data_IF_854054696324
#
_entry.id   IF_854054696324
#
_cell.length_a   1.000
_cell.length_b   1.000
_cell.length_c   1.000
_cell.angle_alpha   90.00
_cell.angle_beta   90.00
_cell.angle_gamma   90.00
#
_symmetry.space_group_name_H-M   'P 1'
#
loop_
_entity.id
_entity.type
_entity.pdbx_description
1 polymer ?
#
# COMPACT_ATOMS: atom_id res chain seq x y z
N UNK A 1 69.13 -3.15 -16.28
CA UNK A 1 68.28 -4.54 -17.38
C UNK A 1 67.08 -4.45 -16.67
N UNK A 2 66.03 -3.66 -17.25
CA UNK A 2 64.85 -2.94 -17.35
C UNK A 2 64.02 -4.52 -16.95
N UNK A 3 63.18 -4.25 -15.91
CA UNK A 3 61.55 -4.90 -15.99
C UNK A 3 60.59 -4.12 -15.41
N UNK A 4 59.96 -3.03 -16.18
CA UNK A 4 59.40 -2.55 -16.18
C UNK A 4 57.75 -2.63 -15.82
N UNK A 5 57.18 -2.11 -15.04
CA UNK A 5 55.61 -1.68 -14.83
C UNK A 5 55.16 -1.83 -15.83
N UNK A 6 54.20 -3.26 -15.95
CA UNK A 6 53.28 -3.60 -16.85
C UNK A 6 51.70 -4.24 -16.22
N UNK A 7 51.59 -4.49 -15.03
CA UNK A 7 50.31 -4.75 -14.45
C UNK A 7 50.17 -2.86 -14.19
N UNK A 8 48.18 -2.82 -13.92
CA UNK A 8 47.56 -1.71 -13.82
C UNK A 8 47.57 -0.65 -14.72
N UNK A 9 47.33 -1.14 -15.73
CA UNK A 9 46.91 0.31 -16.90
C UNK A 9 45.52 -0.37 -17.81
N UNK A 10 45.47 -1.39 -18.03
CA UNK A 10 44.51 -2.03 -18.70
C UNK A 10 43.33 -2.73 -18.17
N UNK A 11 43.56 -2.97 -16.46
CA UNK A 11 42.57 -3.59 -15.68
C UNK A 11 41.36 -2.25 -15.56
N UNK A 12 42.46 -1.18 -15.04
CA UNK A 12 41.88 0.35 -14.77
C UNK A 12 41.13 0.72 -15.61
N UNK A 13 41.67 0.97 -16.49
CA UNK A 13 40.94 1.16 -18.32
C UNK A 13 39.59 0.80 -18.44
N UNK A 14 39.73 -0.76 -18.15
CA UNK A 14 38.62 -1.67 -18.47
C UNK A 14 37.40 -1.29 -17.48
N UNK A 15 37.81 -1.37 -16.14
CA UNK A 15 36.82 -1.21 -14.93
C UNK A 15 36.16 0.30 -15.58
N UNK A 16 37.23 1.66 -15.51
CA UNK A 16 36.30 2.87 -16.48
C UNK A 16 35.54 2.61 -17.22
N UNK A 17 36.31 1.87 -18.05
CA UNK A 17 34.72 1.79 -19.36
C UNK A 17 33.73 1.10 -19.15
N UNK A 18 33.86 0.03 -18.17
CA UNK A 18 32.38 -0.88 -17.86
C UNK A 18 31.82 0.61 -16.88
N UNK A 19 32.62 1.30 -15.80
CA UNK A 19 31.49 2.16 -15.45
C UNK A 19 31.06 3.29 -16.21
N UNK A 20 31.45 3.77 -16.89
CA UNK A 20 31.12 4.80 -18.12
C UNK A 20 30.03 4.09 -19.31
N UNK A 21 29.89 3.08 -19.54
CA UNK A 21 29.26 1.73 -19.97
C UNK A 21 27.71 2.21 -19.32
N UNK A 22 27.96 1.39 -17.99
CA UNK A 22 26.96 1.45 -17.46
C UNK A 22 26.22 3.25 -17.02
N UNK A 23 27.28 3.99 -16.50
CA UNK A 23 26.60 5.35 -16.31
C UNK A 23 26.08 5.89 -17.37
N UNK A 24 26.18 5.73 -19.05
CA UNK A 24 25.64 6.11 -20.09
C UNK A 24 24.23 5.26 -20.33
N UNK A 25 24.70 3.79 -20.24
CA UNK A 25 23.13 3.43 -20.13
C UNK A 25 22.06 3.29 -19.69
N UNK A 26 22.57 3.67 -18.27
CA UNK A 26 21.37 4.64 -17.24
C UNK A 26 21.18 5.60 -17.33
N UNK A 27 21.85 6.84 -17.96
CA UNK A 27 21.52 7.91 -18.27
C UNK A 27 20.25 8.16 -19.73
N UNK A 28 20.84 7.15 -20.48
CA UNK A 28 19.93 6.72 -21.82
C UNK A 28 18.59 6.15 -21.22
N UNK A 29 18.25 5.26 -20.26
CA UNK A 29 17.26 4.76 -19.85
C UNK A 29 16.32 6.07 -19.11
N UNK A 30 17.18 6.50 -18.19
CA UNK A 30 16.24 8.18 -17.53
C UNK A 30 16.00 9.06 -18.28
N UNK A 31 16.60 9.26 -19.89
CA UNK A 31 16.23 9.89 -20.42
C UNK A 31 15.03 9.73 -21.45
N UNK A 32 14.87 8.60 -21.36
CA UNK A 32 13.02 8.32 -22.06
C UNK A 32 11.91 8.42 -21.05
N UNK A 33 12.42 8.31 -19.30
CA UNK A 33 11.40 8.93 -18.95
C UNK A 33 11.31 9.95 -18.50
N UNK A 34 12.19 11.23 -18.58
CA UNK A 34 12.68 12.14 -18.52
C UNK A 34 11.87 12.80 -19.59
N UNK A 35 11.74 12.34 -21.22
CA UNK A 35 11.22 12.65 -22.13
C UNK A 35 9.09 12.57 -21.89
N UNK A 36 8.85 11.96 -20.50
CA UNK A 36 7.28 11.70 -20.76
C UNK A 36 6.61 12.90 -20.44
N UNK A 37 5.73 13.29 -19.99
CA UNK A 37 4.62 14.36 -20.06
C UNK A 37 4.69 13.84 -18.02
N UNK A 38 4.62 14.80 -18.02
CA UNK A 38 4.59 15.09 -15.98
C UNK A 38 3.04 15.65 -15.90
N UNK A 39 2.17 14.61 -15.17
CA UNK A 39 0.88 14.82 -14.65
C UNK A 39 0.88 15.66 -12.96
N UNK A 40 0.24 16.45 -12.77
CA UNK A 40 0.64 17.48 -11.67
C UNK A 40 -0.82 17.80 -10.85
N UNK A 41 -1.98 17.10 -11.41
CA UNK A 41 -3.63 16.84 -10.97
C UNK A 41 -3.51 16.04 -9.95
N UNK A 42 -4.11 15.95 -8.77
CA UNK A 42 -4.32 15.01 -7.63
C UNK A 42 -5.77 13.89 -7.72
N UNK A 43 -6.29 14.15 -9.24
CA UNK A 43 -7.41 12.41 -9.18
C UNK A 43 -6.82 11.68 -10.10
N UNK A 44 -5.38 11.12 -9.98
CA UNK A 44 -4.97 9.73 -10.54
C UNK A 44 -5.65 8.63 -10.06
N UNK A 45 -5.90 7.85 -10.72
CA UNK A 45 -6.89 6.24 -10.72
C UNK A 45 -8.57 6.50 -10.60
N UNK A 46 -8.72 6.95 -9.92
CA UNK A 46 -10.29 6.88 -9.32
C UNK A 46 -10.64 7.82 -8.21
N UNK A 47 -12.28 8.33 -9.01
CA UNK A 47 -12.83 9.20 -8.57
C UNK A 47 -14.11 9.65 -8.55
N UNK A 48 -15.28 9.36 -7.21
CA UNK A 48 -16.28 9.58 -7.58
C UNK A 48 -17.14 11.34 -7.54
N UNK A 49 -17.50 11.51 -8.77
CA UNK A 49 -17.96 12.91 -8.39
C UNK A 49 -19.59 13.41 -9.09
N UNK A 50 -19.64 13.96 -8.82
CA UNK A 50 -21.04 14.69 -9.83
C UNK A 50 -21.77 13.22 -10.27
N UNK A 51 -22.23 12.10 -9.69
CA UNK A 51 -22.96 11.14 -9.95
C UNK A 51 -22.30 10.24 -10.79
N UNK A 52 -20.67 10.60 -11.37
CA UNK A 52 -20.42 9.65 -12.06
C UNK A 52 -18.74 9.26 -11.44
N UNK A 53 -18.63 8.17 -12.03
CA UNK A 53 -17.08 7.86 -11.53
C UNK A 53 -15.85 7.73 -12.76
N UNK A 54 -15.35 8.61 -12.48
CA UNK A 54 -13.80 8.90 -13.30
C UNK A 54 -12.81 8.50 -12.95
N UNK A 55 -12.18 7.66 -14.08
CA UNK A 55 -11.07 6.91 -13.90
C UNK A 55 -9.82 7.63 -15.05
N UNK A 56 -8.82 7.38 -14.10
CA UNK A 56 -7.22 8.15 -14.50
C UNK A 56 -6.12 7.35 -14.76
N UNK A 57 -5.75 7.08 -15.69
CA UNK A 57 -4.49 6.25 -15.79
C UNK A 57 -2.98 6.97 -16.10
N UNK A 58 -2.26 7.12 -15.38
CA UNK A 58 -0.99 7.85 -16.11
C UNK A 58 -0.37 6.59 -17.15
N UNK A 59 -0.38 6.49 -18.18
CA UNK A 59 0.57 5.73 -18.71
C UNK A 59 0.71 6.36 -20.16
N UNK A 60 1.99 7.17 -20.49
CA UNK A 60 2.04 8.22 -22.05
C UNK A 60 2.62 6.94 -22.76
N UNK A 61 3.11 5.69 -22.71
CA UNK A 61 3.69 4.64 -24.24
C UNK A 61 2.37 4.12 -24.46
N UNK A 62 1.51 3.82 -23.64
CA UNK A 62 0.40 2.96 -23.80
C UNK A 62 -0.16 3.34 -25.15
N UNK A 63 -0.65 2.06 -25.91
CA UNK A 63 -1.14 2.64 -27.41
C UNK A 63 -2.94 2.63 -27.04
N UNK A 64 -3.38 1.61 -26.15
CA UNK A 64 -4.72 2.10 -25.76
C UNK A 64 -4.73 1.53 -24.22
N UNK A 65 -5.96 2.25 -23.57
CA UNK A 65 -5.74 1.75 -21.90
C UNK A 65 -7.63 1.20 -22.10
N UNK A 66 -7.46 0.31 -21.22
CA UNK A 66 -9.33 -0.13 -20.71
C UNK A 66 -9.23 0.01 -19.39
N UNK A 67 -10.83 0.21 -18.74
CA UNK A 67 -11.05 0.15 -17.52
C UNK A 67 -11.60 -1.09 -17.49
N UNK A 68 -11.55 -1.81 -16.86
CA UNK A 68 -12.43 -3.15 -16.66
C UNK A 68 -12.92 -3.32 -15.50
N UNK A 69 -14.98 -3.13 -15.32
CA UNK A 69 -15.91 -3.30 -14.45
C UNK A 69 -15.80 -4.68 -13.87
N UNK A 70 -15.91 -5.36 -12.45
CA UNK A 70 -16.54 -6.13 -11.80
C UNK A 70 -17.11 -5.60 -10.55
N UNK A 71 -18.13 -6.94 -10.79
CA UNK A 71 -18.99 -7.14 -9.44
C UNK A 71 -18.53 -8.21 -8.39
N UNK A 72 -17.04 -8.36 -8.34
CA UNK A 72 -16.94 -9.05 -7.20
C UNK A 72 -14.75 -8.87 -7.21
N UNK A 73 -14.38 -9.03 -6.39
CA UNK A 73 -12.89 -8.32 -6.07
C UNK A 73 -11.82 -9.28 -6.42
N UNK A 74 -12.33 -10.61 -6.29
CA UNK A 74 -11.28 -11.61 -6.15
C UNK A 74 -11.30 -12.99 -8.17
N UNK A 75 -12.62 -13.13 -8.47
CA UNK A 75 -13.61 -14.01 -9.30
C UNK A 75 -14.07 -13.32 -10.51
N UNK A 76 -14.27 -14.23 -11.47
CA UNK A 76 -14.94 -13.95 -12.86
C UNK A 76 -14.65 -12.52 -13.78
N UNK A 77 -15.17 -12.40 -14.39
CA UNK A 77 -14.93 -11.82 -15.86
C UNK A 77 -15.56 -10.35 -15.75
N UNK A 78 -15.05 -9.41 -16.11
CA UNK A 78 -15.42 -7.43 -16.56
C UNK A 78 -17.39 -7.83 -16.48
N UNK A 79 -17.81 -7.41 -16.05
CA UNK A 79 -19.50 -7.10 -16.10
C UNK A 79 -19.65 -5.82 -17.56
N UNK A 80 -18.47 -4.94 -17.42
CA UNK A 80 -18.53 -3.85 -18.44
C UNK A 80 -16.91 -4.20 -18.70
N UNK A 81 -16.49 -2.92 -19.86
CA UNK A 81 -15.23 -2.52 -19.81
C UNK A 81 -15.27 -1.57 -20.88
N UNK A 82 -14.64 -0.44 -20.64
CA UNK A 82 -14.72 1.03 -21.35
C UNK A 82 -13.29 1.59 -21.69
N UNK A 83 -13.32 1.63 -23.13
CA UNK A 83 -12.30 2.23 -23.62
C UNK A 83 -11.82 3.52 -23.25
N UNK A 84 -10.70 3.80 -22.62
CA UNK A 84 -9.75 5.15 -21.99
C UNK A 84 -9.53 5.79 -23.09
N UNK A 85 -9.63 7.30 -22.76
CA UNK A 85 -9.30 8.21 -23.93
C UNK A 85 -7.70 8.78 -23.54
N UNK A 86 -6.61 8.75 -24.88
CA UNK A 86 -5.73 9.62 -24.11
C UNK A 86 -5.80 10.90 -24.41
N UNK A 87 -4.91 11.49 -23.10
CA UNK A 87 -4.45 13.05 -23.07
C UNK A 87 -2.94 13.11 -23.27
N UNK A 88 -2.22 13.12 -24.53
CA UNK A 88 -0.75 13.53 -25.33
C UNK A 88 -0.38 14.72 -24.37
N UNK A 89 -0.76 15.73 -23.90
CA UNK A 89 -0.08 16.87 -22.90
C UNK A 89 0.35 16.06 -21.82
N UNK A 90 -0.22 15.13 -20.96
CA UNK A 90 -0.24 14.82 -19.67
C UNK A 90 0.24 13.03 -19.48
N UNK A 91 0.04 12.83 -20.58
CA UNK A 91 0.63 11.68 -20.58
C UNK A 91 -0.27 10.18 -20.00
N UNK A 92 -2.15 11.16 -19.64
CA UNK A 92 -2.74 10.37 -18.63
C UNK A 92 -4.27 9.36 -19.77
N UNK A 93 -4.93 8.64 -19.27
CA UNK A 93 -5.82 8.30 -20.51
C UNK A 93 -7.07 7.82 -18.88
N UNK A 94 -8.02 8.38 -19.71
CA UNK A 94 -9.66 8.84 -19.13
C UNK A 94 -10.50 8.05 -19.31
N UNK A 95 -11.63 7.72 -18.48
CA UNK A 95 -12.96 7.02 -18.57
C UNK A 95 -13.81 7.85 -17.59
N UNK A 96 -14.94 8.22 -17.92
CA UNK A 96 -16.20 8.25 -16.84
C UNK A 96 -17.27 7.77 -17.39
N UNK A 97 -18.24 7.02 -16.61
CA UNK A 97 -18.77 6.03 -15.98
C UNK A 97 -20.06 7.16 -15.52
N UNK A 98 -20.98 7.28 -15.90
CA UNK A 98 -22.30 8.21 -16.46
C UNK A 98 -22.90 7.36 -14.70
N UNK A 99 -22.90 7.13 -13.34
CA UNK A 99 -23.12 6.30 -12.41
C UNK A 99 -22.00 6.14 -11.62
N UNK A 100 -22.70 5.95 -10.22
CA UNK A 100 -21.35 5.68 -9.13
C UNK A 100 -21.34 4.46 -9.09
N UNK A 101 -20.29 3.74 -8.91
CA UNK A 101 -19.97 2.64 -9.03
C UNK A 101 -19.51 2.07 -7.78
N UNK A 102 -20.18 2.55 -6.53
CA UNK A 102 -19.86 1.93 -4.92
C UNK A 102 -19.97 0.56 -5.09
N UNK A 103 -19.09 0.10 -4.54
CA UNK A 103 -19.47 -1.39 -4.25
C UNK A 103 -18.71 -2.49 -5.45
N UNK A 104 -18.20 -2.10 -6.48
CA UNK A 104 -17.59 -2.47 -7.61
C UNK A 104 -16.42 -2.38 -7.60
N UNK A 105 -15.54 -3.72 -8.48
CA UNK A 105 -14.05 -3.54 -8.89
C UNK A 105 -13.68 -2.80 -9.93
N UNK A 106 -12.62 -2.32 -9.91
CA UNK A 106 -12.21 -2.63 -11.67
C UNK A 106 -10.40 -2.81 -11.23
N UNK A 107 -10.21 -2.93 -12.57
CA UNK A 107 -8.83 -3.36 -13.13
C UNK A 107 -8.22 -2.20 -13.97
N UNK A 108 -7.30 -1.61 -14.08
CA UNK A 108 -6.77 -1.25 -15.83
C UNK A 108 -6.24 -2.40 -16.64
N UNK A 109 -6.23 -2.08 -17.69
CA UNK A 109 -5.57 -2.85 -18.72
C UNK A 109 -4.82 -1.82 -19.84
N UNK A 110 -3.49 -2.15 -20.27
CA UNK A 110 -2.70 -1.28 -21.46
C UNK A 110 -2.48 -2.17 -22.86
N UNK A 111 -1.91 -1.22 -23.77
CA UNK A 111 -1.68 -2.25 -24.92
C UNK A 111 -0.50 -1.18 -25.12
N UNK A 112 1.07 -2.35 -25.17
CA UNK A 112 1.96 -2.10 -25.47
C UNK A 112 2.68 -2.65 -26.55
N UNK A 113 3.73 -2.78 -27.86
CA UNK A 113 3.77 -3.14 -29.01
C UNK A 113 2.84 -3.86 -29.23
N UNK A 114 1.90 -3.51 -29.52
CA UNK A 114 0.17 -4.62 -29.85
C UNK A 114 -0.18 -5.19 -28.73
N UNK A 115 0.38 -5.79 -28.26
CA UNK A 115 -0.06 -6.78 -27.06
C UNK A 115 -0.69 -5.88 -25.82
N UNK A 116 -2.02 -6.68 -25.05
CA UNK A 116 -2.35 -5.96 -23.65
C UNK A 116 -2.18 -6.77 -23.01
N UNK A 117 -1.38 -5.89 -21.97
CA UNK A 117 -0.31 -6.79 -20.92
C UNK A 117 -1.92 -6.81 -19.61
N UNK A 118 -1.09 -8.00 -18.66
CA UNK A 118 -2.16 -8.05 -17.63
C UNK A 118 -2.26 -7.02 -16.76
N UNK A 119 -3.97 -7.27 -16.32
CA UNK A 119 -4.58 -6.18 -15.65
C UNK A 119 -3.75 -5.78 -14.06
N UNK A 120 -4.16 -4.48 -14.11
CA UNK A 120 -3.46 -4.31 -12.67
C UNK A 120 -4.73 -3.66 -11.70
N UNK A 121 -4.59 -3.27 -10.42
CA UNK A 121 -5.22 -2.37 -9.82
C UNK A 121 -5.22 -0.80 -10.05
N UNK A 122 -3.79 -0.35 -10.65
CA UNK A 122 -3.18 0.52 -10.58
C UNK A 122 -2.67 0.92 -9.34
N UNK A 123 -1.41 1.86 -9.36
CA UNK A 123 -0.23 1.73 -8.77
C UNK A 123 -1.11 2.92 -7.44
N UNK A 124 -2.09 3.80 -7.31
CA UNK A 124 -2.47 4.84 -6.80
C UNK A 124 -3.86 3.79 -5.89
N UNK A 125 -4.04 2.49 -5.74
CA UNK A 125 -4.96 1.97 -5.52
C UNK A 125 -5.24 2.10 -3.80
N UNK A 126 -6.43 2.72 -3.34
CA UNK A 126 -6.84 3.13 -2.16
C UNK A 126 -7.90 2.38 -1.11
N UNK A 127 -8.37 1.41 -2.47
CA UNK A 127 -8.96 0.19 -1.54
C UNK A 127 -8.74 -1.11 -2.57
N UNK A 128 -8.90 -2.30 -2.60
CA UNK A 128 -8.49 -3.88 -2.98
C UNK A 128 -9.47 -4.57 -2.63
N UNK A 129 -10.10 -5.70 -3.01
CA UNK A 129 -10.52 -6.51 -2.92
C UNK A 129 -9.71 -8.11 -2.39
N UNK A 130 -10.03 -8.66 -2.07
CA UNK A 130 -8.98 -9.61 -1.23
C UNK A 130 -8.13 -10.61 -2.56
N UNK A 131 -6.89 -10.38 -1.82
CA UNK A 131 -5.26 -10.40 -2.54
C UNK A 131 -5.21 -9.34 -3.66
N UNK A 132 -5.69 -8.37 -3.42
CA UNK A 132 -5.17 -7.32 -3.83
C UNK A 132 -4.87 -7.03 -5.25
N UNK A 133 -6.06 -7.79 -6.03
CA UNK A 133 -6.00 -7.81 -7.89
C UNK A 133 -6.58 -6.95 -8.08
N UNK A 134 -7.77 -6.91 -7.40
CA UNK A 134 -8.63 -5.54 -8.10
C UNK A 134 -8.98 -4.76 -6.86
N UNK A 135 -8.80 -3.53 -7.94
CA UNK A 135 -9.28 -1.94 -6.60
C UNK A 135 -10.36 -2.11 -6.48
N UNK A 136 -11.35 -1.15 -5.73
CA UNK A 136 -12.59 -1.54 -5.04
C UNK A 136 -12.73 0.14 -5.40
N UNK A 137 -14.30 0.34 -5.61
CA UNK A 137 -15.02 1.60 -5.35
C UNK A 137 -15.59 1.72 -4.15
N UNK A 138 -15.43 2.68 -3.43
CA UNK A 138 -15.83 2.66 -1.89
C UNK A 138 -15.99 4.25 -1.13
N UNK A 139 -17.07 4.60 -0.95
CA UNK A 139 -17.27 5.66 -0.27
C UNK A 139 -15.96 5.59 1.22
N UNK A 140 -14.74 6.46 1.13
CA UNK A 140 -13.87 6.50 1.93
C UNK A 140 -14.40 6.99 3.42
N UNK A 141 -15.29 7.80 3.72
CA UNK A 141 -15.86 8.40 4.63
C UNK A 141 -16.79 7.27 5.34
N UNK A 142 -17.67 6.39 4.88
CA UNK A 142 -17.99 5.23 5.93
C UNK A 142 -17.01 4.48 6.44
N UNK A 143 -15.50 4.49 6.30
CA UNK A 143 -14.74 3.73 6.84
C UNK A 143 -14.39 4.83 7.85
N UNK A 144 -14.80 5.76 8.64
CA UNK A 144 -14.28 6.68 9.21
C UNK A 144 -14.83 6.30 11.17
N UNK A 145 -14.19 6.07 12.12
CA UNK A 145 -14.71 5.65 13.48
C UNK A 145 -15.13 6.71 13.66
N UNK A 146 -15.96 7.01 15.11
CA UNK A 146 -16.39 7.93 15.68
C UNK A 146 -15.03 9.16 16.06
N UNK A 147 -15.84 9.95 15.75
CA UNK A 147 -14.66 11.46 16.10
C UNK A 147 -13.18 11.38 15.37
N UNK A 148 -13.14 10.63 14.36
CA UNK A 148 -12.02 10.67 13.02
C UNK A 148 -11.83 11.93 12.75
N UNK A 149 -12.78 12.73 12.14
CA UNK A 149 -12.41 14.33 11.36
C UNK A 149 -11.60 14.92 12.10
N UNK A 150 -12.02 14.67 13.71
CA UNK A 150 -11.43 15.94 14.66
C UNK A 150 -9.49 15.30 15.60
N UNK A 151 -9.68 14.02 15.05
CA UNK A 151 -8.14 13.13 15.16
C UNK A 151 -7.03 13.97 14.91
N UNK A 152 -5.89 13.75 15.68
CA UNK A 152 -4.59 14.64 15.25
C UNK A 152 -3.52 14.24 15.99
N UNK A 153 -3.55 12.98 16.45
CA UNK A 153 -2.35 12.53 17.69
C UNK A 153 -2.00 12.98 18.83
N UNK A 154 -0.85 12.30 19.33
CA UNK A 154 -0.47 13.73 19.98
C UNK A 154 0.96 14.11 19.50
N UNK A 155 0.85 15.16 20.06
CA UNK A 155 1.87 16.17 19.55
C UNK A 155 3.39 15.84 20.04
N UNK A 156 4.41 16.06 19.17
CA UNK A 156 5.56 16.03 19.06
C UNK A 156 6.09 17.40 19.02
N UNK A 157 6.64 17.51 20.56
CA UNK A 157 7.69 19.09 20.43
C UNK A 157 8.84 19.07 19.88
N UNK A 158 9.65 18.28 20.21
CA UNK A 158 11.16 17.53 20.23
C UNK A 158 10.85 16.19 19.56
N UNK A 159 12.00 15.68 18.37
CA UNK A 159 12.60 14.44 17.92
C UNK A 159 12.98 13.71 19.02
N UNK A 160 13.63 13.98 19.81
CA UNK A 160 14.36 13.49 20.82
C UNK A 160 13.57 13.16 22.47
N UNK A 161 12.54 13.74 21.92
CA UNK A 161 11.28 12.81 23.20
C UNK A 161 11.05 11.43 22.92
N UNK A 162 10.72 11.35 21.89
CA UNK A 162 10.39 10.04 20.46
C UNK A 162 11.14 9.23 21.23
N UNK A 163 10.54 7.67 22.08
CA UNK A 163 10.76 6.91 22.01
C UNK A 163 9.99 5.88 21.80
N UNK A 164 10.40 5.06 20.66
CA UNK A 164 9.62 4.38 19.44
C UNK A 164 9.65 2.32 20.13
N UNK A 165 8.30 1.87 19.96
CA UNK A 165 8.48 0.63 20.45
C UNK A 165 8.04 0.07 18.93
N UNK A 166 8.64 -0.56 18.28
CA UNK A 166 8.92 -1.56 17.13
C UNK A 166 7.85 -2.96 17.46
N UNK A 167 6.92 -3.18 16.46
CA UNK A 167 5.99 -4.01 16.46
C UNK A 167 5.70 -4.89 15.31
N UNK A 168 5.16 -5.86 15.61
CA UNK A 168 4.28 -6.62 14.33
C UNK A 168 2.92 -7.01 14.40
N UNK A 169 1.64 -6.60 13.89
CA UNK A 169 0.63 -7.21 14.29
C UNK A 169 0.33 -8.44 14.74
N UNK A 170 0.35 -9.46 13.83
CA UNK A 170 0.32 -11.00 14.41
C UNK A 170 1.12 -10.82 15.29
N UNK A 171 2.77 -10.57 15.80
CA UNK A 171 3.77 -10.83 16.86
C UNK A 171 3.02 -10.40 18.42
N UNK A 172 2.34 -9.13 18.18
CA UNK A 172 1.75 -8.28 19.12
C UNK A 172 0.83 -9.49 20.47
N UNK A 173 -0.30 -10.34 19.58
CA UNK A 173 -1.30 -10.48 19.77
C UNK A 173 -1.60 -12.14 19.60
N UNK A 174 -0.86 -12.80 19.04
CA UNK A 174 -1.31 -14.27 18.27
C UNK A 174 -1.05 -15.11 19.28
N UNK A 175 -0.16 -14.69 20.55
CA UNK A 175 0.30 -15.94 21.28
C UNK A 175 -1.13 -16.08 22.04
N UNK A 176 -1.29 -17.39 22.58
CA UNK A 176 -2.75 -17.93 23.24
C UNK A 176 -3.00 -16.92 24.81
N UNK A 177 -1.56 -16.90 25.33
CA UNK A 177 -2.09 -16.27 26.52
C UNK A 177 -1.79 -14.81 26.19
N UNK A 178 -2.04 -13.79 25.29
CA UNK A 178 -2.17 -12.19 25.04
C UNK A 178 -3.45 -11.96 25.49
N UNK A 179 -4.37 -12.73 26.21
CA UNK A 179 -5.71 -12.16 26.02
C UNK A 179 -6.56 -11.47 25.18
N UNK A 180 -6.45 -10.90 23.88
CA UNK A 180 -6.82 -10.31 23.24
C UNK A 180 -7.87 -11.15 22.23
N UNK A 181 -9.06 -10.70 21.98
CA UNK A 181 -9.75 -11.85 20.99
C UNK A 181 -9.34 -12.00 19.81
N UNK A 182 -8.75 -10.82 19.00
CA UNK A 182 -8.83 -10.04 17.69
C UNK A 182 -6.99 -10.34 17.36
N UNK A 183 -6.75 -11.79 17.68
CA UNK A 183 -5.40 -12.30 17.62
C UNK A 183 -4.89 -12.39 16.44
N UNK A 184 -4.22 -10.94 15.99
CA UNK A 184 -2.87 -11.02 14.79
C UNK A 184 -3.75 -10.02 13.71
N UNK A 185 -4.88 -9.16 14.35
CA UNK A 185 -5.61 -8.15 13.91
C UNK A 185 -5.17 -6.98 14.28
N UNK A 186 -5.86 -5.60 12.85
CA UNK A 186 -5.55 -4.41 13.29
C UNK A 186 -6.29 -3.98 14.74
N UNK A 187 -7.62 -5.05 14.91
CA UNK A 187 -8.35 -4.57 16.40
C UNK A 187 -8.00 -5.32 17.41
N UNK A 188 -6.50 -5.57 17.19
CA UNK A 188 -5.96 -6.55 18.80
C UNK A 188 -5.52 -5.11 19.43
N UNK A 189 -5.55 -3.99 19.01
CA UNK A 189 -5.19 -2.62 19.77
C UNK A 189 -5.99 -1.58 19.91
N UNK A 190 -6.99 -2.41 19.71
CA UNK A 190 -8.49 -1.23 20.16
C UNK A 190 -8.84 -1.88 21.38
N UNK A 191 -8.32 -3.28 22.21
CA UNK A 191 -9.09 -4.31 22.99
C UNK A 191 -8.35 -3.59 24.14
N UNK A 192 -9.03 -2.78 25.58
CA UNK A 192 -8.69 -2.64 27.14
C UNK A 192 -8.82 -3.57 27.62
N UNK A 193 -8.28 -3.63 29.02
CA UNK A 193 -8.34 -4.66 29.69
C UNK A 193 -7.75 -6.19 29.48
N UNK A 194 -6.81 -6.20 28.57
CA UNK A 194 -6.77 -7.55 28.04
C UNK A 194 -5.57 -7.95 28.77
N UNK A 195 -5.35 -9.06 29.24
CA UNK A 195 -4.47 -9.78 30.53
C UNK A 195 -3.80 -11.03 30.35
N UNK A 196 -2.49 -11.02 30.45
CA UNK A 196 -2.00 -12.23 30.18
C UNK A 196 -2.65 -13.75 31.57
N UNK A 197 -2.15 -14.43 31.41
CA UNK A 197 -2.74 -15.98 32.29
C UNK A 197 -2.13 -15.39 34.43
N UNK A 198 -0.89 -14.60 34.06
CA UNK A 198 -0.47 -13.75 35.12
C UNK A 198 -1.22 -12.54 35.82
N UNK A 199 -2.55 -11.83 34.94
CA UNK A 199 -3.20 -10.65 35.28
C UNK A 199 -1.96 -9.62 34.69
N UNK A 200 -1.10 -9.54 34.07
CA UNK A 200 -0.30 -8.84 33.73
C UNK A 200 -1.03 -7.77 32.81
N UNK A 201 -0.84 -6.82 32.62
CA UNK A 201 -1.06 -5.94 31.01
C UNK A 201 -0.79 -6.26 29.92
N UNK A 202 -1.37 -6.74 28.95
CA UNK A 202 -1.38 -6.93 27.54
C UNK A 202 -1.43 -6.12 26.53
N UNK A 203 -1.49 -5.72 25.36
CA UNK A 203 -2.07 -4.70 24.09
C UNK A 203 -1.47 -3.52 24.49
N UNK A 204 -2.41 -2.66 23.91
CA UNK A 204 -2.57 -1.25 24.08
C UNK A 204 -2.26 -0.82 25.35
N UNK A 205 -3.08 -1.01 26.49
CA UNK A 205 -2.75 -0.96 27.86
C UNK A 205 -1.50 -1.43 28.62
N UNK A 206 -0.84 -2.29 28.43
CA UNK A 206 0.71 -2.40 28.57
C UNK A 206 1.91 -1.41 27.72
N UNK A 207 1.26 -1.09 26.24
CA UNK A 207 2.59 -0.22 26.26
C UNK A 207 1.76 0.98 26.25
N UNK A 208 1.02 1.63 26.77
CA UNK A 208 0.71 2.66 27.74
C UNK A 208 1.34 2.29 29.15
N UNK A 209 1.42 1.48 29.82
CA UNK A 209 1.84 1.55 30.86
C UNK A 209 3.14 1.48 30.66
N UNK A 210 3.89 1.08 29.69
CA UNK A 210 5.72 0.91 29.31
C UNK A 210 5.99 2.23 28.86
N UNK A 211 4.87 3.15 29.11
CA UNK A 211 5.35 4.64 29.27
C UNK A 211 6.22 5.12 27.27
N UNK A 212 5.89 4.69 26.22
CA UNK A 212 6.39 4.75 24.92
C UNK A 212 5.61 5.63 24.18
N UNK A 213 6.37 6.31 23.72
CA UNK A 213 5.24 7.68 23.18
C UNK A 213 4.94 7.43 21.45
N UNK A 214 5.53 6.14 20.72
CA UNK A 214 5.57 5.93 19.40
C UNK A 214 4.82 4.81 19.20
N UNK A 215 4.08 4.13 18.31
CA UNK A 215 4.71 2.73 17.74
C UNK A 215 5.41 2.99 16.35
N UNK A 216 6.32 1.88 16.33
CA UNK A 216 6.73 1.96 14.94
C UNK A 216 6.19 0.32 14.52
N UNK A 217 5.23 0.49 13.01
CA UNK A 217 4.35 -1.13 12.69
C UNK A 217 5.17 -1.31 11.71
N UNK A 218 5.91 -2.60 11.71
CA UNK A 218 5.95 -3.19 10.42
C UNK A 218 5.20 -2.76 9.27
N UNK A 219 5.11 -3.67 8.09
CA UNK A 219 4.58 -3.05 6.96
C UNK A 219 3.22 -3.34 6.77
N UNK A 220 2.47 -2.27 7.14
CA UNK A 220 0.91 -2.63 6.79
C UNK A 220 0.16 -2.37 5.93
N UNK A 221 0.65 -1.98 4.72
CA UNK A 221 0.32 -1.93 3.01
C UNK A 221 -0.04 -3.71 2.58
N UNK A 222 -0.81 -3.68 1.78
CA UNK A 222 -1.00 -4.75 0.69
C UNK A 222 0.52 -5.48 0.59
N UNK A 223 0.63 -6.76 0.63
CA UNK A 223 1.97 -6.70 -0.01
C UNK A 223 1.56 -8.88 -0.05
N UNK A 224 2.33 -9.21 -1.53
CA UNK A 224 2.02 -10.41 -2.16
C UNK A 224 2.29 -12.11 -0.79
N UNK A 225 2.67 -11.55 0.05
CA UNK A 225 3.37 -13.61 0.05
C UNK A 225 2.37 -13.96 1.74
N UNK A 226 1.06 -13.60 1.74
CA UNK A 226 0.14 -13.95 2.58
C UNK A 226 -1.24 -13.96 1.97
N UNK A 227 -1.56 -15.58 1.98
CA UNK A 227 -3.02 -15.79 1.11
C UNK A 227 -4.55 -15.19 1.64
N UNK A 228 -4.47 -13.93 1.47
CA UNK A 228 -5.43 -13.53 2.15
C UNK A 228 -7.09 -14.30 2.11
N UNK A 229 -7.16 -15.45 0.99
CA UNK A 229 -8.28 -15.89 0.97
C UNK A 229 -8.45 -17.00 1.92
N UNK A 230 -7.26 -17.48 2.51
CA UNK A 230 -7.29 -18.82 3.57
C UNK A 230 -6.59 -18.48 5.02
N UNK A 231 -7.40 -17.27 5.46
CA UNK A 231 -6.29 -16.68 6.65
C UNK A 231 -5.88 -18.06 7.84
N UNK A 232 -6.71 -19.08 7.99
CA UNK A 232 -6.71 -20.05 8.53
C UNK A 232 -5.09 -20.86 8.44
N UNK A 233 -4.54 -20.98 7.54
CA UNK A 233 -2.88 -21.79 7.64
C UNK A 233 -2.67 -20.78 6.77
N UNK A 234 -2.12 -18.93 6.87
CA UNK A 234 -1.53 -18.54 6.47
C UNK A 234 -0.57 -18.54 7.09
N UNK A 235 0.92 -18.58 6.05
CA UNK A 235 2.05 -18.34 6.33
C UNK A 235 2.35 -17.28 7.00
N UNK A 236 3.36 -17.06 7.90
CA UNK A 236 3.93 -15.72 7.99
C UNK A 236 4.65 -15.25 7.56
N UNK A 237 4.28 -13.78 7.30
CA UNK A 237 5.53 -12.87 6.59
C UNK A 237 5.58 -11.59 7.13
N UNK A 238 6.96 -10.84 7.16
CA UNK A 238 7.17 -9.57 7.41
C UNK A 238 6.30 -8.15 6.83
N UNK A 239 6.07 -8.56 5.61
CA UNK A 239 5.43 -7.63 4.99
C UNK A 239 6.08 -7.15 3.72
N UNK A 240 7.23 -7.10 3.76
CA UNK A 240 8.42 -6.68 2.94
C UNK A 240 8.46 -6.73 1.29
N UNK A 241 7.41 -7.33 0.97
CA UNK A 241 6.96 -7.86 -0.30
C UNK A 241 6.25 -6.95 -1.07
N UNK A 242 6.09 -5.40 -1.18
CA UNK A 242 4.91 -4.41 -1.55
C UNK A 242 3.88 -5.06 -2.74
N UNK A 243 2.73 -4.74 -2.52
CA UNK A 243 2.00 -5.43 -3.67
C UNK A 243 0.91 -3.85 -4.34
N UNK A 244 0.30 -3.12 -3.28
CA UNK A 244 -0.02 -2.07 -3.16
C UNK A 244 0.08 -0.88 -1.96
N UNK A 245 0.61 -0.34 -2.53
CA UNK A 245 1.36 0.81 -1.25
C UNK A 245 0.47 1.31 -0.34
N UNK A 246 -0.86 1.64 -0.92
CA UNK A 246 -2.33 3.20 -0.34
C UNK A 246 -3.08 1.75 0.05
N UNK A 247 -3.11 0.88 -0.08
CA UNK A 247 -4.33 0.62 0.70
C UNK A 247 -3.55 -0.65 1.61
N UNK A 248 -4.28 -0.79 2.84
CA UNK A 248 -3.92 -1.39 4.00
C UNK A 248 -4.14 -3.05 3.99
N UNK A 249 -3.01 -3.96 4.46
CA UNK A 249 -3.21 -5.42 4.19
C UNK A 249 -3.85 -6.22 4.39
N UNK A 250 -4.91 -7.15 3.73
CA UNK A 250 -6.02 -7.59 4.22
C UNK A 250 -5.96 -9.36 5.21
N UNK A 251 -4.71 -9.29 5.15
CA UNK A 251 -4.67 -10.50 6.53
C UNK A 251 -4.64 -10.11 8.02
N UNK A 252 -4.82 -8.56 8.35
CA UNK A 252 -4.38 -8.05 9.12
C UNK A 252 -5.74 -7.70 9.61
N UNK A 253 -7.02 -7.76 8.42
CA UNK A 253 -8.21 -7.54 8.87
C UNK A 253 -9.14 -8.74 9.11
N UNK A 254 -10.06 -8.29 10.00
CA UNK A 254 -11.06 -9.58 10.18
C UNK A 254 -11.74 -10.30 9.14
N UNK A 255 -12.09 -9.28 7.62
CA UNK A 255 -12.87 -9.50 6.91
C UNK A 255 -11.78 -8.65 5.70
N UNK A 256 -11.23 -9.10 5.31
CA UNK A 256 -10.34 -8.74 3.92
C UNK A 256 -11.24 -9.50 2.61
N UNK A 257 -12.09 -9.95 2.63
CA UNK A 257 -13.42 -9.99 0.99
C UNK A 257 -14.31 -8.70 1.50
N UNK A 258 -14.25 -7.98 2.37
CA UNK A 258 -15.00 -6.13 2.10
C UNK A 258 -13.86 -5.54 2.51
N UNK A 259 -13.83 -4.56 0.95
CA UNK A 259 -12.63 -3.65 1.18
C UNK A 259 -12.48 -2.90 2.20
N UNK A 260 -14.05 -2.17 2.76
CA UNK A 260 -14.24 -1.08 3.18
C UNK A 260 -13.72 -1.28 4.66
N UNK A 261 -13.54 -3.04 5.09
CA UNK A 261 -13.33 -3.18 6.88
C UNK A 261 -11.75 -3.14 6.98
N UNK A 262 -10.47 -3.51 6.28
CA UNK A 262 -9.09 -3.30 6.57
C UNK A 262 -8.71 -2.10 6.78
N UNK A 263 -9.93 -0.85 5.73
CA UNK A 263 -9.47 0.65 5.79
C UNK A 263 -10.21 0.70 7.32
N UNK A 264 -11.12 0.52 7.56
CA UNK A 264 -11.76 1.23 8.88
C UNK A 264 -11.36 0.80 9.97
N UNK A 265 -10.74 -0.76 10.55
CA UNK A 265 -9.90 -1.46 11.35
C UNK A 265 -8.82 -1.07 11.82
N UNK A 266 -7.67 -0.66 10.26
CA UNK A 266 -6.73 0.42 10.37
C UNK A 266 -6.63 1.54 11.21
N UNK A 267 -8.12 2.33 10.99
CA UNK A 267 -8.59 3.66 11.03
C UNK A 267 -8.54 3.60 12.50
N UNK A 268 -9.70 2.58 13.07
CA UNK A 268 -9.59 2.13 14.57
C UNK A 268 -8.62 2.04 15.19
N UNK A 269 -7.59 1.40 15.18
CA UNK A 269 -6.29 0.74 15.45
C UNK A 269 -5.61 2.29 15.40
N UNK A 270 -5.66 2.76 14.44
CA UNK A 270 -4.85 4.80 14.97
C UNK A 270 -5.75 5.38 16.04
N UNK A 271 -6.56 5.24 15.81
CA UNK A 271 -7.26 6.20 16.34
C UNK A 271 -7.18 5.66 18.03
N UNK A 272 -7.19 4.53 18.44
CA UNK A 272 -7.55 3.92 19.71
C UNK A 272 -6.00 4.35 19.91
N UNK A 273 -4.89 4.63 19.22
CA UNK A 273 -3.82 4.51 19.45
C UNK A 273 -3.29 5.74 20.42
N UNK A 274 -4.10 6.79 19.14
CA UNK A 274 -4.44 8.42 19.48
C UNK A 274 -4.90 8.17 20.78
N UNK A 275 -5.98 7.93 21.27
CA UNK A 275 -6.67 8.04 22.39
C UNK A 275 -5.71 7.46 23.39
N UNK A 276 -5.12 6.78 23.57
CA UNK A 276 -4.21 6.25 24.84
C UNK A 276 -2.77 6.78 24.87
N UNK A 277 -2.72 8.14 24.02
CA UNK A 277 -2.15 9.30 23.23
C UNK A 277 -0.82 9.05 22.95
N UNK A 278 -0.53 7.62 22.28
CA UNK A 278 0.70 6.97 21.60
C UNK A 278 0.25 7.62 19.83
N UNK A 279 1.63 7.95 19.46
CA UNK A 279 1.51 8.44 18.21
C UNK A 279 2.06 6.87 16.95
N UNK A 280 1.59 7.00 15.82
CA UNK A 280 2.02 5.74 14.85
C UNK A 280 2.96 6.11 13.95
N UNK A 281 4.20 5.02 13.77
CA UNK A 281 5.39 5.36 12.58
C UNK A 281 4.79 4.17 11.81
N UNK A 282 4.59 4.27 10.64
CA UNK A 282 4.03 3.20 9.37
C UNK A 282 5.76 3.01 8.88
N UNK A 283 6.00 1.55 8.52
CA UNK A 283 7.01 1.77 8.25
C UNK A 283 6.40 1.38 6.33
N UNK A 284 7.16 1.87 5.61
CA UNK A 284 6.78 1.88 4.19
C UNK A 284 8.08 2.16 3.05
N UNK A 285 8.16 0.94 2.24
CA UNK A 285 8.61 0.32 1.26
C UNK A 285 8.68 0.92 -0.06
N UNK A 286 9.54 1.91 -0.48
CA UNK A 286 9.52 2.73 -1.65
C UNK A 286 11.06 2.52 -2.28
N UNK A 287 11.75 1.58 -1.90
CA UNK A 287 12.98 1.25 -2.61
C UNK A 287 13.12 0.09 -3.59
#
# INVERSE_FOLDING_TARGET
MNYHKHLNRTACAALLALCSASVAAQSRYDEKFVAYPTYSGNDLEMTVSGGCTIFRLWSPKAEAALVNIYDNGHTGKPVEVFDMTADAATGTWTAAVPRELYGMFYTFQVKDNGRWLDETPGVWAKAVGVGGKRAAVIDMRQTNPAGWEADCGPAVTHFTDVIIYEMHHRDLSMHPSSGIANKGKFLALTEHGTVSLQGLATGIDHLKELGITHVHILPSFDYSSVDETNLQYNTYNWGYDPQNYNVPEGSYSTNPSDPATRIREMKELVKALHDAGIGVVMDVVYN
#
